data_IF_543910488309
#
_entry.id   IF_543910488309
#
_cell.length_a   1.000
_cell.length_b   1.000
_cell.length_c   1.000
_cell.angle_alpha   90.00
_cell.angle_beta   90.00
_cell.angle_gamma   90.00
#
_symmetry.space_group_name_H-M   'P 1'
#
loop_
_entity.id
_entity.type
_entity.pdbx_description
1 polymer ?
#
# COMPACT_ATOMS: atom_id res chain seq x y z
N UNK A 1 -17.94 -18.67 -53.28
CA UNK A 1 -16.37 -18.29 -52.47
C UNK A 1 -16.94 -17.38 -51.07
N UNK A 2 -18.29 -16.27 -52.13
CA UNK A 2 -18.59 -14.98 -51.34
C UNK A 2 -19.38 -15.74 -49.70
N UNK A 3 -20.28 -16.79 -49.91
CA UNK A 3 -21.05 -17.02 -48.76
C UNK A 3 -19.39 -17.71 -47.84
N UNK A 4 -18.56 -18.36 -48.25
CA UNK A 4 -17.52 -18.42 -46.87
C UNK A 4 -16.89 -17.14 -46.66
N UNK A 5 -16.87 -16.73 -47.29
CA UNK A 5 -16.01 -15.49 -46.85
C UNK A 5 -16.56 -14.45 -45.76
N UNK A 6 -18.37 -14.17 -45.90
CA UNK A 6 -18.84 -13.87 -45.17
C UNK A 6 -18.75 -14.05 -43.44
N UNK A 7 -19.06 -15.52 -43.80
CA UNK A 7 -19.29 -16.53 -42.34
C UNK A 7 -18.04 -16.31 -41.45
N UNK A 8 -16.69 -16.50 -42.38
CA UNK A 8 -15.36 -15.91 -41.52
C UNK A 8 -15.40 -14.16 -40.76
N UNK A 9 -16.34 -13.36 -41.66
CA UNK A 9 -16.23 -12.67 -40.81
C UNK A 9 -16.63 -12.11 -39.66
N UNK A 10 -18.23 -12.82 -39.96
CA UNK A 10 -19.23 -13.00 -39.16
C UNK A 10 -18.64 -13.28 -37.73
N UNK A 11 -17.67 -14.37 -37.69
CA UNK A 11 -17.04 -15.11 -36.74
C UNK A 11 -15.99 -14.09 -36.20
N UNK A 12 -15.05 -13.40 -36.97
CA UNK A 12 -14.13 -12.45 -36.21
C UNK A 12 -14.67 -10.89 -35.52
N UNK A 13 -16.03 -11.00 -36.09
CA UNK A 13 -16.27 -9.71 -35.75
C UNK A 13 -17.26 -10.31 -34.10
N UNK A 14 -17.85 -11.54 -33.74
CA UNK A 14 -18.41 -11.98 -32.61
C UNK A 14 -16.97 -11.94 -31.69
N UNK A 15 -16.07 -12.59 -32.14
CA UNK A 15 -15.12 -12.85 -31.44
C UNK A 15 -14.43 -11.29 -31.11
N UNK A 16 -14.16 -10.45 -31.70
CA UNK A 16 -13.74 -9.21 -31.35
C UNK A 16 -14.99 -8.48 -30.61
N UNK A 17 -15.86 -8.61 -30.24
CA UNK A 17 -17.35 -8.35 -29.75
C UNK A 17 -17.25 -9.28 -28.19
N UNK A 18 -16.57 -10.51 -28.01
CA UNK A 18 -16.56 -11.20 -26.93
C UNK A 18 -15.20 -10.60 -25.99
N UNK A 19 -14.03 -10.44 -26.85
CA UNK A 19 -12.83 -9.83 -26.64
C UNK A 19 -13.29 -8.89 -26.25
N UNK A 20 -13.70 -7.93 -26.49
CA UNK A 20 -14.07 -6.01 -25.46
C UNK A 20 -14.65 -6.17 -25.06
N UNK A 21 -16.21 -7.15 -24.73
CA UNK A 21 -16.87 -7.62 -23.50
C UNK A 21 -15.80 -7.39 -22.44
N UNK A 22 -15.87 -8.97 -22.39
CA UNK A 22 -14.42 -9.24 -21.99
C UNK A 22 -12.92 -8.23 -20.88
N UNK A 23 -12.99 -7.67 -21.69
CA UNK A 23 -12.39 -6.51 -21.03
C UNK A 23 -12.53 -5.28 -20.56
N UNK A 24 -13.58 -5.06 -20.92
CA UNK A 24 -14.43 -4.16 -20.44
C UNK A 24 -14.99 -4.14 -19.11
N UNK A 25 -15.42 -5.78 -18.82
CA UNK A 25 -15.92 -6.26 -17.63
C UNK A 25 -14.79 -6.70 -16.41
N UNK A 26 -14.13 -6.97 -17.21
CA UNK A 26 -12.71 -6.99 -16.41
C UNK A 26 -11.93 -6.09 -15.93
N UNK A 27 -11.96 -4.96 -16.72
CA UNK A 27 -11.86 -3.81 -16.66
C UNK A 27 -13.02 -2.92 -15.45
N UNK A 28 -13.69 -3.17 -15.40
CA UNK A 28 -14.82 -2.64 -14.53
C UNK A 28 -14.26 -3.21 -13.38
N UNK A 29 -14.81 -4.63 -13.04
CA UNK A 29 -14.52 -5.24 -11.80
C UNK A 29 -12.89 -5.17 -11.52
N UNK A 30 -11.60 -4.82 -11.50
CA UNK A 30 -10.62 -4.26 -11.31
C UNK A 30 -10.72 -2.88 -10.51
N UNK A 31 -11.36 -1.83 -11.50
CA UNK A 31 -11.25 -0.65 -10.89
C UNK A 31 -12.21 -0.80 -9.73
N UNK A 32 -13.50 -1.64 -9.74
CA UNK A 32 -14.49 -1.52 -8.50
C UNK A 32 -13.81 -1.77 -7.36
N UNK A 33 -12.69 -2.74 -7.17
CA UNK A 33 -11.53 -3.92 -6.75
C UNK A 33 -11.08 -2.71 -5.74
N UNK A 34 -10.33 -1.99 -6.87
CA UNK A 34 -8.96 -1.23 -6.53
C UNK A 34 -9.98 -0.08 -5.50
N UNK A 35 -10.87 1.05 -6.19
CA UNK A 35 -11.87 1.43 -5.53
C UNK A 35 -12.07 1.09 -3.92
N UNK A 36 -12.73 -0.46 -4.00
CA UNK A 36 -13.34 -0.49 -2.67
C UNK A 36 -12.11 -0.67 -1.38
N UNK A 37 -10.74 -1.86 -2.09
CA UNK A 37 -9.63 -1.70 -1.42
C UNK A 37 -9.40 0.15 -0.50
N UNK A 38 -9.51 0.87 -1.58
CA UNK A 38 -8.77 2.38 -1.59
C UNK A 38 -9.84 3.05 -0.22
N UNK A 39 -10.85 2.62 -0.43
CA UNK A 39 -11.93 2.87 0.58
C UNK A 39 -11.68 2.36 1.92
N UNK A 40 -11.62 1.16 2.03
CA UNK A 40 -11.40 0.30 3.07
C UNK A 40 -10.48 0.31 4.00
N UNK A 41 -9.17 0.94 3.47
CA UNK A 41 -7.84 1.33 4.16
C UNK A 41 -7.80 3.15 4.24
N UNK A 42 -8.74 3.78 3.41
CA UNK A 42 -9.08 4.98 4.18
C UNK A 42 -10.27 4.88 5.35
N UNK A 43 -11.07 4.12 5.16
CA UNK A 43 -11.90 4.36 6.62
C UNK A 43 -11.28 3.86 8.01
N UNK A 44 -10.28 2.78 7.42
CA UNK A 44 -9.63 2.55 8.64
C UNK A 44 -8.16 3.31 8.93
N UNK A 45 -8.10 3.84 8.43
CA UNK A 45 -7.31 5.33 8.93
C UNK A 45 -8.09 6.44 9.88
N UNK A 46 -9.29 6.72 9.11
CA UNK A 46 -10.09 7.42 9.60
C UNK A 46 -10.27 6.77 10.92
N UNK A 47 -10.89 5.51 11.27
CA UNK A 47 -11.03 5.30 12.19
C UNK A 47 -10.42 4.98 13.88
N UNK A 48 -9.13 4.86 12.76
CA UNK A 48 -7.77 4.85 13.67
C UNK A 48 -7.40 6.18 14.30
N UNK A 49 -7.79 7.53 13.48
CA UNK A 49 -7.35 8.87 14.04
C UNK A 49 -8.36 9.50 15.08
N UNK A 50 -9.47 8.99 14.69
CA UNK A 50 -10.75 9.12 16.03
C UNK A 50 -10.60 8.54 17.21
N UNK A 51 -9.89 6.99 17.27
CA UNK A 51 -9.66 6.44 17.91
C UNK A 51 -8.85 7.14 18.78
N UNK A 52 -7.55 7.73 18.26
CA UNK A 52 -6.31 8.31 19.08
C UNK A 52 -6.70 9.74 19.39
N UNK A 53 -8.01 10.24 18.76
CA UNK A 53 -8.72 11.84 19.04
C UNK A 53 -9.42 11.41 20.45
N UNK A 54 -10.32 10.37 20.85
CA UNK A 54 -11.01 10.10 21.05
C UNK A 54 -10.14 9.91 22.90
N UNK A 55 -8.81 9.04 22.67
CA UNK A 55 -8.27 8.86 23.71
C UNK A 55 -7.55 9.81 24.08
N UNK A 56 -7.13 11.01 23.31
CA UNK A 56 -6.78 12.52 23.50
C UNK A 56 -7.79 13.34 24.53
N UNK A 57 -9.04 13.59 24.31
CA UNK A 57 -10.08 13.93 24.66
C UNK A 57 -10.61 13.36 25.87
N UNK A 58 -10.39 12.21 26.33
CA UNK A 58 -10.65 11.38 27.64
C UNK A 58 -9.73 11.67 28.40
N UNK A 59 -8.30 11.83 28.34
CA UNK A 59 -6.95 12.21 28.97
C UNK A 59 -6.46 11.26 29.19
N UNK A 60 -6.51 10.08 28.41
CA UNK A 60 -5.52 8.72 28.06
C UNK A 60 -4.58 8.99 27.32
N UNK A 61 -3.86 10.23 27.90
CA UNK A 61 -2.48 10.26 26.39
C UNK A 61 -1.49 9.51 26.11
N UNK A 62 -1.18 8.31 27.46
CA UNK A 62 -0.39 6.98 27.54
C UNK A 62 -0.65 6.53 25.85
N UNK A 63 -2.48 6.20 26.76
CA UNK A 63 -2.69 5.07 25.40
C UNK A 63 -3.07 5.85 23.73
N UNK A 64 -3.14 7.40 23.60
CA UNK A 64 -2.93 7.58 22.73
C UNK A 64 -2.05 7.90 21.89
N UNK A 65 -0.68 7.59 22.78
CA UNK A 65 0.47 7.91 22.32
C UNK A 65 1.02 6.65 21.42
N UNK A 66 0.67 5.20 22.51
CA UNK A 66 0.87 4.11 22.33
C UNK A 66 0.25 3.66 20.84
N UNK A 67 -0.71 4.37 21.04
CA UNK A 67 -1.59 4.02 19.32
C UNK A 67 -0.97 4.30 18.42
N UNK A 68 -1.08 5.76 18.32
CA UNK A 68 0.07 6.77 17.11
C UNK A 68 1.24 6.56 16.90
N UNK A 69 2.09 6.27 17.80
CA UNK A 69 2.83 4.98 17.54
C UNK A 69 3.34 3.86 17.44
N UNK A 70 2.21 3.21 17.31
CA UNK A 70 1.84 1.66 16.75
C UNK A 70 1.50 1.84 15.23
N UNK A 71 0.65 2.96 15.05
CA UNK A 71 0.01 2.99 13.49
C UNK A 71 1.84 3.55 12.18
N UNK A 72 2.84 4.51 13.45
CA UNK A 72 3.46 4.74 12.60
C UNK A 72 4.27 3.81 12.40
N UNK A 73 4.88 2.52 13.82
CA UNK A 73 5.13 1.11 13.01
C UNK A 73 4.85 0.24 12.14
N UNK A 74 3.45 0.35 11.87
CA UNK A 74 2.49 -0.54 10.79
C UNK A 74 2.63 0.56 9.45
N UNK A 75 2.57 2.10 9.33
CA UNK A 75 2.72 2.74 8.04
C UNK A 75 4.14 2.41 7.56
N UNK A 76 5.38 2.53 8.42
CA UNK A 76 6.61 2.36 8.30
C UNK A 76 6.82 0.77 7.57
N UNK A 77 6.20 -0.12 8.14
CA UNK A 77 6.55 -1.36 7.40
C UNK A 77 5.75 -1.50 6.38
N UNK A 78 4.51 -1.09 6.21
CA UNK A 78 4.01 -0.81 4.21
C UNK A 78 4.78 -0.64 3.44
N UNK A 79 5.09 0.84 3.75
CA UNK A 79 5.77 1.55 3.13
C UNK A 79 7.68 1.09 2.10
N UNK A 80 7.97 0.22 3.15
CA UNK A 80 8.82 -0.53 3.15
C UNK A 80 9.03 -1.66 2.83
N UNK A 81 7.77 -2.27 2.28
CA UNK A 81 7.64 -3.29 2.13
C UNK A 81 7.07 -3.01 0.17
N UNK A 82 6.58 -2.02 0.27
CA UNK A 82 6.03 -1.34 -1.42
C UNK A 82 7.24 -0.76 -1.79
N UNK A 83 8.13 0.25 -1.24
CA UNK A 83 8.83 1.20 -1.72
C UNK A 83 10.15 0.43 -3.18
N UNK A 84 10.41 -0.79 -2.78
CA UNK A 84 11.16 -1.43 -3.97
C UNK A 84 10.36 -2.11 -5.40
N UNK A 85 8.83 -1.87 -5.28
CA UNK A 85 7.89 -1.83 -6.54
C UNK A 85 7.50 -0.98 -7.32
N UNK A 86 7.77 -1.20 -8.65
CA UNK A 86 7.39 -0.41 -10.04
C UNK A 86 6.92 0.58 -9.82
N UNK A 87 5.36 0.83 -9.62
CA UNK A 87 4.98 1.79 -9.73
C UNK A 87 5.17 3.03 -8.51
N UNK A 88 5.96 2.72 -7.51
CA UNK A 88 6.51 3.43 -6.56
C UNK A 88 8.13 4.33 -6.71
N UNK A 89 8.74 3.32 -8.11
CA UNK A 89 9.98 4.32 -8.42
C UNK A 89 10.06 5.76 -8.76
N UNK A 90 9.04 6.37 -9.17
CA UNK A 90 8.93 7.74 -9.06
C UNK A 90 9.24 8.92 -7.81
N UNK A 91 8.40 8.06 -6.47
CA UNK A 91 8.31 8.44 -5.15
C UNK A 91 9.03 7.82 -4.46
N UNK A 92 9.75 6.75 -4.96
CA UNK A 92 10.81 6.02 -3.65
C UNK A 92 11.12 6.69 -3.02
N UNK A 93 12.15 8.17 -3.56
CA UNK A 93 13.15 8.88 -2.39
C UNK A 93 12.14 9.31 -1.39
N UNK A 94 10.97 9.97 -1.91
CA UNK A 94 9.78 10.41 -0.92
C UNK A 94 10.06 9.44 0.40
N UNK A 95 9.48 7.93 0.21
CA UNK A 95 9.12 7.13 0.99
C UNK A 95 10.12 6.80 1.88
N UNK A 96 11.55 6.88 1.37
CA UNK A 96 12.89 6.18 2.21
C UNK A 96 13.09 7.71 2.93
N UNK A 97 12.82 9.08 2.61
CA UNK A 97 13.19 9.95 3.53
C UNK A 97 11.63 9.53 4.55
N UNK A 98 10.79 9.58 4.32
CA UNK A 98 9.31 9.52 5.58
C UNK A 98 9.98 8.28 6.47
N UNK A 99 10.35 7.11 5.87
CA UNK A 99 10.63 5.55 6.78
C UNK A 99 12.00 6.08 7.68
N UNK A 100 12.50 6.91 7.04
CA UNK A 100 13.99 7.26 7.87
C UNK A 100 14.26 8.13 8.54
N UNK A 101 13.03 9.50 8.65
CA UNK A 101 12.32 10.52 9.74
C UNK A 101 11.46 9.91 10.54
N UNK A 102 10.45 8.61 10.29
CA UNK A 102 9.88 7.81 11.19
C UNK A 102 10.36 6.82 12.26
N UNK A 103 11.99 6.51 11.53
CA UNK A 103 13.16 6.06 12.32
C UNK A 103 13.71 6.77 13.15
N UNK A 104 13.90 7.84 12.95
CA UNK A 104 14.90 8.78 13.85
C UNK A 104 13.87 9.33 15.13
N UNK A 105 12.21 9.04 14.49
CA UNK A 105 11.32 9.61 15.68
C UNK A 105 11.29 8.78 16.71
N UNK A 106 10.77 7.78 16.36
CA UNK A 106 11.20 6.15 17.36
C UNK A 106 12.30 6.08 17.92
N UNK A 107 13.44 6.71 17.26
CA UNK A 107 14.76 6.37 18.22
C UNK A 107 14.56 7.33 19.08
N UNK A 108 14.42 8.86 18.85
CA UNK A 108 14.50 9.74 19.64
C UNK A 108 13.99 9.65 21.15
N UNK A 109 12.83 9.38 20.29
CA UNK A 109 11.41 9.27 21.60
C UNK A 109 10.95 8.07 22.15
N UNK A 110 11.62 7.33 22.44
CA UNK A 110 11.81 5.59 22.72
C UNK A 110 11.60 5.76 24.25
N UNK A 111 9.96 5.73 24.39
CA UNK A 111 9.35 5.57 25.99
C UNK A 111 9.55 3.90 26.30
N UNK A 112 10.33 3.97 27.73
CA UNK A 112 10.45 2.52 28.45
C UNK A 112 8.76 2.12 28.29
N UNK A 113 7.68 2.37 28.21
CA UNK A 113 6.31 1.92 27.91
C UNK A 113 6.03 1.45 26.92
N UNK A 114 6.61 1.49 25.36
CA UNK A 114 6.41 1.74 23.87
C UNK A 114 7.62 1.02 23.12
N UNK A 115 8.27 -0.09 23.51
CA UNK A 115 8.86 -0.07 22.81
C UNK A 115 8.76 -0.58 21.75
N UNK A 116 9.89 -0.26 20.58
CA UNK A 116 9.93 0.06 19.24
C UNK A 116 9.48 -1.30 18.44
N UNK A 117 8.12 -1.08 17.89
CA UNK A 117 7.42 -2.91 17.81
C UNK A 117 8.63 -3.38 16.20
N UNK A 118 8.31 -4.69 16.10
CA UNK A 118 9.09 -5.67 15.01
C UNK A 118 8.76 -5.03 13.42
N UNK A 119 7.23 -4.81 14.12
CA UNK A 119 7.16 -3.62 12.27
C UNK A 119 7.53 -2.59 11.74
N UNK A 120 8.14 -1.81 12.80
CA UNK A 120 9.18 -0.92 12.19
C UNK A 120 10.51 -0.98 12.06
N UNK A 121 10.87 -2.19 12.69
CA UNK A 121 12.29 -2.93 12.02
C UNK A 121 12.05 -3.43 10.61
N UNK A 122 11.17 -4.23 10.34
CA UNK A 122 10.83 -5.08 9.31
C UNK A 122 10.76 -3.89 8.43
N UNK A 123 9.96 -2.78 8.20
CA UNK A 123 9.57 -1.73 7.72
C UNK A 123 11.12 -1.49 6.94
N UNK A 124 12.32 -0.88 8.22
CA UNK A 124 13.33 -0.11 7.99
C UNK A 124 13.84 -1.36 7.07
N UNK A 125 14.03 -2.42 7.35
CA UNK A 125 14.89 -2.98 6.85
C UNK A 125 14.47 -3.76 5.50
N UNK A 126 13.25 -3.78 5.29
CA UNK A 126 12.69 -4.02 4.21
C UNK A 126 12.97 -2.75 3.02
N UNK A 127 13.23 -1.43 3.60
CA UNK A 127 13.09 -0.36 2.69
C UNK A 127 15.10 -0.36 2.42
N UNK A 128 15.37 -0.40 3.25
CA UNK A 128 17.10 -0.28 3.12
C UNK A 128 17.70 -1.34 2.72
N UNK A 129 17.45 -2.37 3.20
CA UNK A 129 18.00 -4.26 3.34
C UNK A 129 17.84 -4.17 1.75
N UNK A 130 17.39 -3.63 0.63
CA UNK A 130 18.02 -4.18 -0.88
C UNK A 130 19.68 -3.28 -1.29
N UNK A 131 19.98 -2.54 -0.06
CA UNK A 131 21.18 -1.82 -0.47
C UNK A 131 22.51 -3.19 -0.09
N UNK A 132 22.28 -4.10 -0.22
CA UNK A 132 23.72 -5.33 0.59
C UNK A 132 23.65 -6.39 -1.18
N UNK A 133 22.72 -6.58 -2.02
CA UNK A 133 23.03 -7.68 -3.20
C UNK A 133 23.29 -6.09 -4.36
N UNK A 134 24.74 -6.01 -4.20
CA UNK A 134 24.99 -6.46 -5.89
C UNK A 134 25.96 -7.70 -5.68
N UNK A 135 25.92 -8.86 -6.49
CA UNK A 135 26.44 -9.44 -7.09
C UNK A 135 27.82 -8.82 -8.23
N UNK A 136 28.38 -8.47 -7.03
CA UNK A 136 29.93 -7.94 -7.42
C UNK A 136 30.62 -9.56 -7.93
N UNK A 137 30.97 -9.54 -9.53
CA UNK A 137 31.64 -10.70 -9.89
C UNK A 137 30.68 -11.55 -10.95
#
# INVERSE_FOLDING_TARGET
MIKKLLKVAAILVGMWVLIFLGYRVGSQKATDYFLRQYMEGNLTTLRSKIKVAELLKTDQKEKAEELLETLIDVDVSSLGAEVNLKPYVPIRQEILQTVKEAKAYRTKWTSPTHAVNKNLKRGVDAAFGMDSVQPGR
#
